data_IF_379227978682
#
_entry.id   IF_379227978682
#
_cell.length_a   1.000
_cell.length_b   1.000
_cell.length_c   1.000
_cell.angle_alpha   90.00
_cell.angle_beta   90.00
_cell.angle_gamma   90.00
#
_symmetry.space_group_name_H-M   'P 1'
#
loop_
_entity.id
_entity.type
_entity.pdbx_description
1 polymer ?
#
# COMPACT_ATOMS: atom_id res chain seq x y z
N UNK A 1 -4.15 -8.03 18.31
CA UNK A 1 -3.94 -8.50 16.90
C UNK A 1 -3.01 -9.83 16.65
N UNK A 2 -3.24 -10.69 15.82
CA UNK A 2 -2.73 -11.53 15.43
C UNK A 2 -2.33 -11.52 14.46
N UNK A 3 -0.78 -11.30 14.23
CA UNK A 3 0.38 -10.99 13.08
C UNK A 3 0.22 -12.72 12.07
N UNK A 4 -0.45 -12.63 11.32
CA UNK A 4 -0.49 -13.91 10.04
C UNK A 4 0.41 -12.94 9.18
N UNK A 5 1.74 -14.05 8.56
CA UNK A 5 2.43 -14.30 7.42
C UNK A 5 1.33 -14.84 6.36
N UNK A 6 1.18 -13.93 5.50
CA UNK A 6 0.50 -14.66 4.45
C UNK A 6 1.56 -15.09 3.39
N UNK A 7 1.65 -15.61 2.89
CA UNK A 7 3.05 -15.87 1.50
C UNK A 7 1.72 -15.51 0.01
N UNK A 8 1.98 -14.36 -0.80
CA UNK A 8 1.12 -14.98 -1.68
C UNK A 8 1.34 -15.98 -2.75
N UNK A 9 0.55 -16.88 -3.14
CA UNK A 9 1.29 -17.75 -3.94
C UNK A 9 0.51 -17.15 -5.20
N UNK A 10 1.83 -16.83 -6.12
CA UNK A 10 1.69 -16.53 -7.65
C UNK A 10 0.97 -17.90 -8.27
N UNK A 11 -0.07 -17.64 -8.54
CA UNK A 11 -0.59 -18.57 -9.34
C UNK A 11 -1.54 -17.74 -11.16
N UNK A 12 -1.10 -16.72 -11.00
CA UNK A 12 -1.51 -15.60 -12.05
C UNK A 12 -0.23 -15.22 -12.93
N UNK A 13 -0.72 -14.84 -14.19
CA UNK A 13 0.50 -13.89 -15.39
C UNK A 13 0.30 -12.67 -15.08
N UNK A 14 0.47 -12.11 -13.95
CA UNK A 14 0.55 -10.91 -13.52
C UNK A 14 1.79 -11.06 -12.75
N UNK A 15 3.08 -10.43 -13.77
CA UNK A 15 4.10 -9.85 -12.85
C UNK A 15 4.14 -8.43 -12.13
N UNK A 16 5.31 -7.97 -11.30
CA UNK A 16 5.47 -6.68 -10.86
C UNK A 16 4.35 -6.31 -10.19
N UNK A 17 4.71 -4.98 -9.70
CA UNK A 17 4.02 -4.64 -8.74
C UNK A 17 3.14 -3.89 -8.74
N UNK A 18 2.72 -2.92 -10.45
CA UNK A 18 1.16 -2.49 -10.96
C UNK A 18 0.29 -3.35 -10.40
N UNK A 19 -0.22 -4.72 -10.71
CA UNK A 19 -1.15 -5.00 -10.14
C UNK A 19 -1.50 -5.13 -8.87
N UNK A 20 -0.26 -4.99 -8.07
CA UNK A 20 -0.62 -4.74 -6.46
C UNK A 20 -1.44 -3.70 -6.15
N UNK A 21 -0.48 -2.42 -6.76
CA UNK A 21 -1.03 -1.24 -6.54
C UNK A 21 -2.22 -1.12 -7.17
N UNK A 22 -2.68 -1.27 -8.68
CA UNK A 22 -4.14 -1.47 -8.52
C UNK A 22 -4.93 -1.54 -7.79
N UNK A 23 -4.90 -2.70 -7.14
CA UNK A 23 -5.54 -3.63 -6.04
C UNK A 23 -5.47 -2.66 -4.75
N UNK A 24 -4.85 -1.95 -4.74
CA UNK A 24 -4.15 -1.37 -3.58
C UNK A 24 -5.01 0.35 -3.17
N UNK A 25 -5.08 0.93 -4.11
CA UNK A 25 -5.46 1.83 -4.74
C UNK A 25 -6.31 2.09 -5.37
N UNK A 26 -7.31 0.94 -5.60
CA UNK A 26 -8.68 0.76 -6.70
C UNK A 26 -8.93 1.56 -7.47
N UNK A 27 -7.25 1.47 -8.26
CA UNK A 27 -7.07 1.72 -9.47
C UNK A 27 -7.29 0.75 -11.33
N UNK A 28 -7.90 -0.30 -11.08
CA UNK A 28 -8.23 -0.65 -12.14
C UNK A 28 -9.62 -0.66 -12.21
N UNK A 29 -10.15 -0.58 -13.36
CA UNK A 29 -12.08 -0.51 -13.81
C UNK A 29 -12.66 -1.66 -12.86
N UNK A 30 -12.48 -2.42 -12.50
CA UNK A 30 -12.90 -3.31 -11.53
C UNK A 30 -12.68 -2.76 -9.96
N UNK A 31 -11.78 -2.38 -9.81
CA UNK A 31 -11.27 -2.01 -8.36
C UNK A 31 -12.09 -0.71 -8.08
N UNK A 32 -11.85 0.69 -9.21
CA UNK A 32 -12.80 1.51 -9.28
C UNK A 32 -14.12 1.79 -8.70
N UNK A 33 -14.97 0.54 -9.09
CA UNK A 33 -16.38 0.19 -8.76
C UNK A 33 -16.77 0.00 -7.60
N UNK A 34 -15.73 0.03 -6.69
CA UNK A 34 -16.06 -0.14 -5.24
C UNK A 34 -15.65 1.12 -4.24
N UNK A 35 -15.46 1.64 -5.11
CA UNK A 35 -15.32 3.15 -4.29
C UNK A 35 -16.35 4.02 -4.57
N UNK A 36 -16.79 4.14 -3.45
CA UNK A 36 -18.33 5.14 -3.57
C UNK A 36 -18.12 6.18 -4.37
N UNK A 37 -18.79 6.57 -5.18
CA UNK A 37 -19.17 8.14 -5.77
C UNK A 37 -19.18 9.72 -4.99
N UNK A 38 -17.66 9.83 -4.87
CA UNK A 38 -18.07 11.22 -3.79
C UNK A 38 -17.60 10.62 -2.35
N UNK A 39 -16.81 9.49 -2.06
CA UNK A 39 -16.60 9.16 -0.98
C UNK A 39 -14.66 9.06 -1.08
N UNK A 40 -14.02 9.71 0.17
CA UNK A 40 -12.90 9.83 0.21
C UNK A 40 -11.58 8.64 0.50
N UNK A 41 -11.03 8.20 -0.80
CA UNK A 41 -10.13 7.17 -0.80
C UNK A 41 -8.73 7.43 0.39
N UNK A 42 -8.72 7.41 1.30
CA UNK A 42 -7.55 7.36 2.38
C UNK A 42 -6.65 6.74 2.24
N UNK A 43 -5.58 7.12 1.66
CA UNK A 43 -3.81 6.96 1.32
C UNK A 43 -2.90 8.20 1.60
N UNK A 44 -1.39 7.08 2.22
CA UNK A 44 -0.63 8.35 2.07
C UNK A 44 0.44 7.31 1.74
N UNK A 45 1.64 8.24 2.29
CA UNK A 45 2.55 7.31 2.28
C UNK A 45 4.17 8.39 3.16
N UNK A 46 4.80 7.41 3.63
CA UNK A 46 6.14 7.80 4.57
C UNK A 46 7.23 7.47 4.33
N UNK A 47 8.37 8.37 4.83
CA UNK A 47 9.41 8.71 3.98
C UNK A 47 9.90 8.56 2.66
N UNK A 48 8.79 8.76 1.45
CA UNK A 48 8.72 9.11 0.66
C UNK A 48 8.98 10.36 -0.14
N UNK A 49 10.16 10.63 -0.92
CA UNK A 49 9.63 11.77 -2.15
C UNK A 49 8.38 11.82 -2.71
N UNK A 50 7.67 12.52 -2.56
CA UNK A 50 6.58 12.85 -3.21
C UNK A 50 6.20 14.21 -4.09
N UNK A 51 6.39 14.13 -5.37
CA UNK A 51 6.02 15.50 -5.83
C UNK A 51 4.34 15.85 -5.86
N UNK A 52 3.59 15.10 -5.39
CA UNK A 52 2.08 15.19 -5.49
C UNK A 52 2.11 14.96 -4.06
N UNK A 53 1.90 15.45 -3.07
CA UNK A 53 1.53 15.68 -1.83
C UNK A 53 0.52 15.42 -1.87
N UNK A 54 -0.52 14.52 -1.74
CA UNK A 54 -1.80 13.97 -1.44
C UNK A 54 -2.05 14.79 -0.90
N UNK A 55 -3.39 16.13 -1.40
CA UNK A 55 -3.83 16.85 -0.43
C UNK A 55 -4.76 16.37 0.05
N UNK A 56 -5.31 15.09 1.26
CA UNK A 56 -6.21 14.53 1.75
C UNK A 56 -6.66 13.79 1.71
N UNK A 57 -7.20 13.83 -0.30
CA UNK A 57 -8.60 13.50 -0.49
C UNK A 57 -8.18 12.87 -2.24
N UNK A 58 -7.96 11.56 -2.36
CA UNK A 58 -7.97 10.90 -3.64
C UNK A 58 -9.05 10.65 -4.19
N UNK A 59 -9.83 11.89 -4.41
CA UNK A 59 -11.55 11.64 -4.84
C UNK A 59 -11.53 11.50 -6.37
N UNK A 60 -10.58 11.58 -6.83
CA UNK A 60 -10.87 11.05 -8.30
C UNK A 60 -10.30 9.71 -9.05
N UNK A 61 -10.90 9.37 -9.64
CA UNK A 61 -10.00 7.96 -10.21
C UNK A 61 -8.66 8.32 -10.90
N UNK A 62 -8.57 9.27 -11.29
CA UNK A 62 -7.56 9.22 -12.48
C UNK A 62 -6.72 9.75 -11.49
N UNK A 63 -6.53 10.46 -10.13
CA UNK A 63 -5.59 10.57 -9.49
C UNK A 63 -5.12 9.46 -8.67
N UNK A 64 -6.28 8.50 -8.34
CA UNK A 64 -5.83 7.05 -7.84
C UNK A 64 -5.07 6.33 -8.85
N UNK A 65 -5.75 6.21 -10.30
CA UNK A 65 -4.52 5.93 -11.40
C UNK A 65 -3.22 6.38 -11.63
N UNK A 66 -3.58 7.52 -11.50
CA UNK A 66 -1.57 8.39 -11.48
C UNK A 66 -0.68 7.76 -10.28
N UNK A 67 -1.69 7.57 -9.47
CA UNK A 67 -0.70 7.66 -8.11
C UNK A 67 -0.37 6.43 -7.45
N UNK A 68 -1.02 5.29 -8.07
CA UNK A 68 -0.78 3.23 -8.05
C UNK A 68 0.60 2.96 -9.10
N UNK A 69 0.05 3.87 -10.50
CA UNK A 69 1.49 4.00 -11.47
C UNK A 69 2.61 4.18 -10.31
N UNK A 70 2.71 5.57 -10.00
CA UNK A 70 4.17 6.38 -9.94
C UNK A 70 4.96 5.34 -8.07
N UNK A 71 3.83 4.54 -7.19
CA UNK A 71 3.82 3.92 -6.42
C UNK A 71 4.78 2.34 -6.75
N UNK A 72 3.67 1.91 -7.95
CA UNK A 72 4.52 0.82 -8.77
C UNK A 72 6.04 1.07 -9.81
N UNK A 73 6.21 1.98 -9.97
CA UNK A 73 7.22 2.49 -10.52
C UNK A 73 8.52 2.73 -9.23
N UNK A 74 8.04 3.28 -8.50
CA UNK A 74 8.81 3.07 -7.25
C UNK A 74 9.30 2.25 -6.68
N UNK A 75 8.27 0.64 -6.65
CA UNK A 75 8.52 -0.30 -6.13
C UNK A 75 9.46 -1.08 -7.15
N UNK A 76 9.15 -0.78 -8.22
CA UNK A 76 10.53 -2.17 -9.48
C UNK A 76 11.97 -1.29 -9.65
N UNK A 77 11.90 -0.20 -8.95
CA UNK A 77 13.05 1.09 -8.81
C UNK A 77 13.97 0.38 -7.70
N UNK A 78 13.25 0.51 -6.72
CA UNK A 78 13.22 -0.56 -5.58
C UNK A 78 13.88 -1.46 -5.47
N UNK A 79 13.27 -2.36 -6.01
CA UNK A 79 13.52 -3.71 -6.54
C UNK A 79 14.55 -4.01 -7.43
N UNK A 80 14.79 -3.10 -8.40
CA UNK A 80 16.42 -3.48 -9.64
C UNK A 80 17.07 -2.83 -8.65
N UNK A 81 17.41 -1.82 -7.83
CA UNK A 81 18.50 -1.57 -7.01
C UNK A 81 19.12 -2.14 -6.22
N UNK A 82 18.24 -3.24 -5.42
CA UNK A 82 18.07 -4.29 -4.65
C UNK A 82 19.22 -5.28 -5.50
N UNK A 83 18.36 -5.86 -6.63
CA UNK A 83 19.20 -6.75 -7.42
C UNK A 83 20.36 -6.57 -7.75
N UNK A 84 20.28 -5.41 -8.12
CA UNK A 84 21.86 -4.70 -8.76
C UNK A 84 23.27 -4.30 -8.49
N UNK A 85 23.18 -4.36 -6.68
CA UNK A 85 23.98 -4.45 -5.57
C UNK A 85 24.93 -6.17 -5.76
N UNK A 86 26.33 -5.65 -6.37
CA UNK A 86 27.01 -6.90 -6.92
C UNK A 86 27.19 -8.10 -5.40
N UNK A 87 26.89 -7.55 -4.49
CA UNK A 87 27.52 -7.97 -2.86
C UNK A 87 26.00 -8.59 -2.14
N UNK A 88 24.81 -8.38 -2.44
CA UNK A 88 23.84 -8.79 -1.87
C UNK A 88 22.90 -10.57 -2.46
N UNK A 89 23.17 -10.98 -1.63
CA UNK A 89 22.83 -12.21 -0.95
C UNK A 89 21.37 -12.40 -1.09
N UNK A 90 20.62 -11.18 -1.37
CA UNK A 90 19.28 -11.12 -0.96
C UNK A 90 18.52 -11.91 -2.51
N UNK A 91 17.63 -13.12 -1.83
CA UNK A 91 17.14 -13.74 -3.17
C UNK A 91 15.43 -13.25 -2.66
N UNK A 92 15.06 -12.79 -2.13
CA UNK A 92 13.70 -12.64 -1.99
C UNK A 92 13.27 -11.09 -2.20
N UNK A 93 11.99 -10.90 -1.90
CA UNK A 93 11.32 -9.57 -2.51
C UNK A 93 11.37 -8.45 -1.37
N UNK A 94 12.58 -7.04 -2.20
CA UNK A 94 12.29 -6.13 -1.42
C UNK A 94 11.55 -5.01 -0.90
N UNK A 95 10.29 -6.14 -1.50
CA UNK A 95 8.71 -5.10 -1.09
C UNK A 95 8.16 -5.65 -0.05
N UNK A 96 7.65 -5.38 1.09
CA UNK A 96 6.87 -6.30 1.89
C UNK A 96 5.63 -5.77 2.33
N UNK A 97 4.60 -6.41 2.34
CA UNK A 97 2.87 -6.13 2.56
C UNK A 97 2.51 -6.61 3.84
N UNK A 98 1.98 -5.47 4.12
CA UNK A 98 1.33 -6.07 5.51
C UNK A 98 0.30 -5.44 5.78
N UNK A 99 -0.68 -6.02 6.22
CA UNK A 99 -2.16 -5.62 6.52
C UNK A 99 -2.72 -5.56 7.76
N UNK A 100 -3.22 -4.09 8.09
CA UNK A 100 -4.02 -4.23 9.93
C UNK A 100 -5.18 -4.16 9.51
N UNK A 101 -6.08 -5.02 10.22
CA UNK A 101 -7.01 -5.05 10.15
C UNK A 101 -7.98 -4.88 11.21
N UNK A 102 -8.93 -4.23 11.58
CA UNK A 102 -9.54 -3.90 12.52
C UNK A 102 -10.78 -4.81 12.63
N UNK A 103 -11.21 -4.72 13.79
CA UNK A 103 -12.88 -5.76 14.26
C UNK A 103 -13.83 -5.11 14.17
N UNK A 104 -15.02 -5.71 13.46
CA UNK A 104 -16.47 -5.00 13.20
C UNK A 104 -16.59 -4.13 14.10
N UNK A 105 -16.97 -2.99 13.78
CA UNK A 105 -17.16 -1.50 14.42
C UNK A 105 -16.46 -1.18 14.90
N UNK A 106 -15.21 -1.45 14.50
CA UNK A 106 -13.97 -0.01 14.78
C UNK A 106 -13.74 0.32 13.52
N UNK A 107 -14.12 1.62 13.37
CA UNK A 107 -13.70 3.04 12.61
C UNK A 107 -12.75 3.71 12.85
N UNK A 108 -11.45 3.39 12.39
CA UNK A 108 -10.25 4.19 12.59
C UNK A 108 -10.27 5.41 11.99
N UNK A 109 -10.25 6.86 12.15
CA UNK A 109 -9.88 8.13 11.55
C UNK A 109 -8.41 7.45 10.84
N UNK A 110 -8.45 8.11 9.69
CA UNK A 110 -6.86 8.11 8.63
C UNK A 110 -5.73 8.39 10.04
N UNK A 111 -5.80 9.72 10.56
CA UNK A 111 -4.80 9.71 11.80
C UNK A 111 -4.56 8.29 12.84
N UNK A 112 -5.23 7.76 13.26
CA UNK A 112 -5.33 6.65 14.15
C UNK A 112 -4.78 5.34 12.90
N UNK A 113 -5.24 5.37 11.93
CA UNK A 113 -4.31 4.41 10.69
C UNK A 113 -3.08 4.53 10.69
N UNK A 114 -3.25 6.16 9.98
CA UNK A 114 -1.32 6.24 10.10
C UNK A 114 -0.65 5.92 10.91
N UNK A 115 -1.03 6.33 11.96
CA UNK A 115 -0.01 5.89 13.53
C UNK A 115 0.09 4.64 13.95
N UNK A 116 -1.06 3.63 13.49
CA UNK A 116 -0.79 2.27 13.48
C UNK A 116 -0.08 1.86 12.26
N UNK A 117 0.33 2.53 10.96
CA UNK A 117 1.26 1.80 10.55
C UNK A 117 2.80 2.54 10.62
N UNK A 118 2.68 3.71 11.26
CA UNK A 118 3.51 3.99 11.97
C UNK A 118 4.36 2.97 13.29
N UNK A 119 3.67 2.61 13.97
CA UNK A 119 4.00 1.93 15.14
C UNK A 119 4.19 0.42 14.72
N UNK A 120 3.47 -0.36 14.06
CA UNK A 120 3.85 -1.55 13.00
C UNK A 120 5.20 -1.45 12.56
N UNK A 121 5.37 -0.41 11.74
CA UNK A 121 6.80 0.48 10.95
C UNK A 121 7.88 -0.02 11.74
N UNK A 122 7.99 1.44 12.78
CA UNK A 122 8.70 1.01 13.88
C UNK A 122 9.26 -0.37 14.57
N UNK A 123 8.24 -1.08 14.93
CA UNK A 123 8.53 -2.48 15.65
C UNK A 123 9.21 -3.49 14.30
N UNK A 124 8.94 -3.29 13.48
CA UNK A 124 9.90 -3.90 12.16
C UNK A 124 10.65 -3.55 11.49
N UNK A 125 11.25 -2.54 12.48
CA UNK A 125 12.95 -2.41 12.04
C UNK A 125 12.44 -1.51 10.79
N UNK A 126 11.94 -1.12 10.35
CA UNK A 126 11.58 -0.52 9.14
C UNK A 126 11.25 0.95 9.11
N UNK A 127 11.13 1.46 10.10
CA UNK A 127 11.20 3.16 10.53
C UNK A 127 11.56 4.34 9.53
N UNK A 128 13.22 3.75 9.28
CA UNK A 128 13.69 4.86 7.93
C UNK A 128 13.49 3.73 6.52
N UNK A 129 12.44 3.40 6.40
CA UNK A 129 11.96 3.02 4.99
C UNK A 129 11.29 3.47 4.19
N UNK A 130 11.12 3.05 3.10
CA UNK A 130 9.98 3.84 2.06
C UNK A 130 9.18 3.27 2.05
N UNK A 131 7.71 3.88 2.53
CA UNK A 131 6.31 3.18 2.50
C UNK A 131 5.26 3.71 2.39
N UNK A 132 3.66 3.38 1.75
CA UNK A 132 2.89 3.70 1.21
C UNK A 132 1.72 2.37 1.54
N UNK A 133 0.28 3.48 1.93
CA UNK A 133 -0.58 3.05 2.90
C UNK A 133 -1.51 3.44 2.06
N UNK A 134 -2.76 2.70 2.17
CA UNK A 134 -4.23 2.74 1.91
C UNK A 134 -5.37 2.32 2.84
N UNK A 135 -6.68 2.82 2.93
CA UNK A 135 -7.14 2.17 4.08
C UNK A 135 -8.71 2.14 2.75
N UNK A 136 -9.28 0.65 2.94
CA UNK A 136 -10.03 -0.39 2.55
C UNK A 136 -11.05 -0.36 3.40
N UNK A 137 -12.41 0.38 3.14
CA UNK A 137 -13.58 0.87 3.84
C UNK A 137 -14.79 -0.19 3.23
N UNK A 138 -14.57 -0.48 1.88
CA UNK A 138 -15.24 -1.18 1.09
C UNK A 138 -15.29 -2.75 0.95
N UNK A 139 -14.89 -3.40 2.30
CA UNK A 139 -15.68 -4.96 2.73
C UNK A 139 -15.71 -5.08 4.43
N UNK A 140 -16.19 -6.08 4.46
CA UNK A 140 -16.67 -6.13 6.02
C UNK A 140 -16.10 -5.44 7.47
N UNK A 141 -15.44 -5.55 7.19
CA UNK A 141 -13.66 -4.82 8.46
C UNK A 141 -12.89 -3.46 7.81
N UNK A 142 -12.97 -2.30 7.86
CA UNK A 142 -11.89 -1.77 8.27
C UNK A 142 -10.63 -2.11 7.95
N UNK A 143 -9.64 -2.04 6.91
CA UNK A 143 -8.48 -2.40 6.75
C UNK A 143 -7.54 -1.66 6.50
N UNK A 144 -6.28 -1.84 6.59
CA UNK A 144 -5.10 -0.78 5.60
C UNK A 144 -4.06 -1.77 5.19
N UNK A 145 -4.14 -1.56 4.07
CA UNK A 145 -2.60 -1.86 3.28
C UNK A 145 -1.41 -1.08 3.44
N UNK A 146 -0.19 -1.39 4.22
CA UNK A 146 0.86 -0.98 4.27
C UNK A 146 2.19 -1.71 3.35
N UNK A 147 2.92 -0.88 2.37
CA UNK A 147 4.29 -1.48 1.83
C UNK A 147 5.05 -1.16 1.63
#
# INVERSE_FOLDING_TARGET
>A
MLAKVIKLKHTGESRGFKPVMEYVMRASEEEARKVVPGERFEAGHLNMESYWEPQADLTNEDERRGYARDLATQCESAEAACRARPASRFKGNPVYHVSINWIEGEHPSREQAERACQYVMAELGCADHQAAWAIHRDTDNDHVHWW
#
